data_IF_859393913795
#
_entry.id   IF_859393913795
#
_cell.length_a   1.000
_cell.length_b   1.000
_cell.length_c   1.000
_cell.angle_alpha   90.00
_cell.angle_beta   90.00
_cell.angle_gamma   90.00
#
_symmetry.space_group_name_H-M   'P 1'
#
loop_
_entity.id
_entity.type
_entity.pdbx_description
1 polymer ?
#
# COMPACT_ATOMS: atom_id res chain seq x y z
N UNK A 1 0.79 -0.89 12.30
CA UNK A 1 1.04 -0.71 10.76
C UNK A 1 -0.24 -1.77 10.52
N UNK A 2 -0.97 -0.90 9.07
CA UNK A 2 -1.87 -1.18 8.50
C UNK A 2 -1.49 -2.76 7.69
N UNK A 3 -2.07 -3.58 7.90
CA UNK A 3 -2.23 -4.93 7.91
C UNK A 3 -3.54 -5.93 8.30
N UNK A 4 -4.00 -6.87 7.17
CA UNK A 4 -4.81 -7.68 7.53
C UNK A 4 -5.08 -8.58 8.90
N UNK A 5 -6.22 -8.59 9.67
CA UNK A 5 -6.41 -9.46 10.56
C UNK A 5 -5.94 -10.91 10.49
N UNK A 6 -6.76 -11.34 9.26
CA UNK A 6 -6.78 -12.77 8.99
C UNK A 6 -6.76 -13.08 7.58
N UNK A 7 -6.05 -13.60 6.96
CA UNK A 7 -5.98 -14.25 5.72
C UNK A 7 -6.12 -15.84 5.49
N UNK A 8 -6.46 -16.14 4.53
CA UNK A 8 -6.68 -17.37 4.15
C UNK A 8 -5.32 -18.07 3.80
N UNK A 9 -4.61 -17.12 3.34
CA UNK A 9 -3.21 -18.16 2.73
C UNK A 9 -2.13 -17.34 3.20
N UNK A 10 -1.41 -17.63 3.79
CA UNK A 10 -0.22 -16.75 4.65
C UNK A 10 1.20 -16.34 3.48
N UNK A 11 1.36 -17.65 2.19
CA UNK A 11 1.73 -16.98 0.54
C UNK A 11 1.23 -16.90 -0.82
N UNK A 12 1.36 -15.61 -0.79
CA UNK A 12 0.80 -15.44 -2.62
C UNK A 12 2.02 -15.18 -3.48
N UNK A 13 1.18 -15.73 -4.76
CA UNK A 13 2.07 -15.07 -5.92
C UNK A 13 2.24 -13.60 -6.14
N UNK A 14 3.04 -13.00 -5.97
CA UNK A 14 3.42 -12.18 -6.37
C UNK A 14 2.99 -11.13 -7.66
N UNK A 15 2.18 -11.93 -8.59
CA UNK A 15 0.97 -11.28 -9.53
C UNK A 15 1.92 -10.21 -10.62
N UNK A 16 1.69 -10.09 -11.23
CA UNK A 16 2.12 -9.05 -12.71
C UNK A 16 1.41 -7.86 -12.47
N UNK A 17 2.39 -6.68 -11.98
CA UNK A 17 1.21 -5.31 -12.23
C UNK A 17 1.14 -4.70 -13.55
N UNK A 18 -0.14 -5.02 -14.05
CA UNK A 18 -0.09 -4.26 -15.73
C UNK A 18 -1.18 -3.49 -16.07
N UNK A 19 -1.29 -2.71 -17.01
CA UNK A 19 -2.68 -2.05 -16.95
C UNK A 19 -2.85 -1.27 -16.18
N UNK A 20 -4.07 -0.19 -16.39
CA UNK A 20 -4.54 0.99 -15.75
C UNK A 20 -5.25 0.97 -14.82
N UNK A 21 -5.76 1.23 -13.77
CA UNK A 21 -7.01 1.43 -12.67
C UNK A 21 -7.99 1.78 -13.81
N UNK A 22 -8.88 1.26 -13.69
CA UNK A 22 -10.39 1.25 -14.19
C UNK A 22 -11.19 2.04 -12.56
N UNK A 23 -11.12 1.27 -11.84
CA UNK A 23 -11.72 1.39 -10.67
C UNK A 23 -11.23 2.27 -9.50
N UNK A 24 -11.75 3.39 -8.95
CA UNK A 24 -10.98 4.15 -7.71
C UNK A 24 -9.89 5.58 -8.25
N UNK A 25 -10.26 5.42 -9.63
CA UNK A 25 -9.37 6.88 -10.16
C UNK A 25 -10.09 8.42 -9.85
N UNK A 26 -11.17 8.00 -9.80
CA UNK A 26 -11.51 9.58 -9.57
C UNK A 26 -12.18 9.69 -7.80
N UNK A 27 -11.88 11.09 -7.74
CA UNK A 27 -11.93 11.92 -6.45
C UNK A 27 -13.62 11.31 -5.69
N UNK A 28 -13.65 10.29 -4.53
CA UNK A 28 -14.60 9.73 -4.04
C UNK A 28 -15.01 10.48 -2.74
N UNK A 29 -13.99 10.99 -2.01
CA UNK A 29 -14.24 12.09 -0.80
C UNK A 29 -13.08 13.11 -0.48
N UNK A 30 -13.75 14.29 -0.08
CA UNK A 30 -13.00 15.40 0.13
C UNK A 30 -12.85 16.02 -1.19
N UNK A 31 -12.00 17.06 -1.16
CA UNK A 31 -12.08 17.88 -2.31
C UNK A 31 -11.04 17.83 -3.08
N UNK A 32 -9.68 17.25 -2.69
CA UNK A 32 -8.41 17.26 -3.50
C UNK A 32 -7.86 15.77 -3.36
N UNK A 33 -7.51 15.13 -4.57
CA UNK A 33 -7.30 13.92 -4.23
C UNK A 33 -5.67 13.97 -4.89
N UNK A 34 -5.04 12.61 -4.33
CA UNK A 34 -3.63 12.08 -5.14
C UNK A 34 -3.64 11.14 -5.80
N UNK A 35 -3.23 11.36 -7.00
CA UNK A 35 -3.16 10.17 -7.69
C UNK A 35 -2.21 9.15 -8.58
N UNK A 36 -1.80 7.91 -8.59
CA UNK A 36 -0.24 8.10 -9.51
C UNK A 36 -0.34 7.87 -10.50
N UNK A 37 0.44 8.34 -11.25
CA UNK A 37 1.23 8.48 -12.45
C UNK A 37 1.56 7.15 -12.88
N UNK A 38 2.22 6.48 -12.16
CA UNK A 38 3.09 5.56 -12.76
C UNK A 38 2.41 3.84 -11.39
N UNK A 39 3.36 2.68 -12.12
CA UNK A 39 2.83 1.76 -11.13
C UNK A 39 3.81 1.29 -10.53
N UNK A 40 3.45 1.12 -9.21
CA UNK A 40 4.58 0.96 -7.74
C UNK A 40 3.89 -0.06 -6.92
N UNK A 41 4.34 -0.98 -6.00
CA UNK A 41 4.23 -1.73 -4.90
C UNK A 41 4.41 -0.81 -3.76
N UNK A 42 3.17 -0.62 -2.71
CA UNK A 42 3.49 0.26 -2.29
C UNK A 42 3.00 -0.36 -0.70
N UNK A 43 4.31 -0.19 0.19
CA UNK A 43 3.92 -0.45 1.74
C UNK A 43 3.83 0.01 2.71
N UNK A 44 3.06 -0.66 3.83
CA UNK A 44 2.42 0.17 4.97
C UNK A 44 3.25 1.17 5.63
N UNK A 45 4.64 0.75 5.24
CA UNK A 45 5.74 2.04 6.04
C UNK A 45 5.42 3.59 4.92
N UNK A 46 5.56 3.21 3.68
CA UNK A 46 5.38 4.48 2.73
C UNK A 46 4.16 5.07 3.08
N UNK A 47 3.02 4.11 3.45
CA UNK A 47 1.40 4.95 3.51
C UNK A 47 1.44 5.81 4.62
N UNK A 48 2.20 5.35 5.69
CA UNK A 48 2.29 6.03 6.90
C UNK A 48 3.15 7.13 7.51
N UNK A 49 4.09 6.91 6.77
CA UNK A 49 4.99 8.10 6.75
C UNK A 49 4.53 9.05 5.21
N UNK A 50 3.85 8.65 4.71
CA UNK A 50 2.77 9.50 4.06
C UNK A 50 1.52 10.42 4.35
N UNK A 51 0.99 9.87 5.42
CA UNK A 51 0.01 10.15 5.98
C UNK A 51 0.65 10.95 7.23
N UNK A 52 1.91 10.69 8.05
CA UNK A 52 2.20 11.76 8.95
C UNK A 52 2.84 12.50 8.87
N UNK A 53 2.99 12.93 7.33
CA UNK A 53 3.70 13.78 6.51
C UNK A 53 2.37 15.19 6.37
N UNK A 54 1.54 14.51 5.95
CA UNK A 54 0.53 15.24 5.32
C UNK A 54 -0.45 15.64 6.46
N UNK A 55 -0.56 15.26 7.54
CA UNK A 55 -1.03 15.66 9.14
C UNK A 55 -0.36 16.48 9.98
N UNK A 56 1.03 16.86 9.58
CA UNK A 56 1.67 17.29 9.99
C UNK A 56 1.88 18.64 9.11
N UNK A 57 1.83 18.66 8.29
CA UNK A 57 1.91 19.36 7.10
C UNK A 57 0.58 20.94 7.30
N UNK A 58 -0.32 19.64 7.29
CA UNK A 58 -1.85 20.57 7.65
C UNK A 58 -2.09 20.95 9.23
N UNK A 59 -1.12 21.37 10.20
CA UNK A 59 -0.86 21.34 11.14
C UNK A 59 -2.35 20.43 12.35
N UNK A 60 -2.30 19.37 11.57
CA UNK A 60 -3.75 18.14 12.07
C UNK A 60 -4.94 18.73 12.36
N UNK A 61 -5.07 20.16 11.52
CA UNK A 61 -6.44 20.80 10.82
C UNK A 61 -6.73 19.98 9.69
N UNK A 62 -8.43 19.34 9.44
CA UNK A 62 -9.14 18.30 8.35
C UNK A 62 -8.91 17.26 8.34
N UNK A 63 -9.65 16.18 6.88
CA UNK A 63 -9.94 14.93 7.20
C UNK A 63 -9.00 14.40 6.38
N UNK A 64 -8.38 13.77 5.89
CA UNK A 64 -7.31 12.75 5.24
C UNK A 64 -7.80 11.53 4.77
N UNK A 65 -8.41 11.04 4.12
CA UNK A 65 -9.09 9.63 3.37
C UNK A 65 -7.31 9.12 2.95
N UNK A 66 -7.38 7.81 3.60
CA UNK A 66 -6.50 6.56 2.64
C UNK A 66 -7.43 5.70 1.76
N UNK A 67 -6.94 5.87 0.86
CA UNK A 67 -7.88 5.06 -0.20
C UNK A 67 -7.11 3.53 -0.37
N UNK A 68 -5.91 3.34 0.05
CA UNK A 68 -4.97 2.01 -0.77
C UNK A 68 -4.97 1.39 0.87
N UNK A 69 -4.87 -0.27 0.78
CA UNK A 69 -4.39 -1.15 1.87
C UNK A 69 -3.78 -1.95 1.65
N UNK A 70 -2.52 -2.05 2.39
CA UNK A 70 -1.79 -3.40 2.06
C UNK A 70 -2.03 -4.75 2.29
N UNK A 71 -2.78 -5.27 1.29
CA UNK A 71 -3.49 -6.64 2.07
C UNK A 71 -2.43 -7.48 1.46
N UNK A 72 -1.66 -7.53 0.24
CA UNK A 72 -0.57 -8.42 -0.25
C UNK A 72 0.81 -8.15 0.25
N UNK A 73 0.87 -10.21 0.95
CA UNK A 73 2.34 -10.15 1.38
C UNK A 73 3.45 -10.65 0.54
N UNK A 74 4.62 -10.07 1.21
CA UNK A 74 5.83 -10.27 0.17
C UNK A 74 6.52 -11.16 1.15
N UNK A 75 7.04 -11.94 0.72
CA UNK A 75 8.24 -13.28 1.50
C UNK A 75 9.35 -12.53 0.82
N UNK A 76 10.35 -13.15 1.75
CA UNK A 76 12.08 -12.96 1.95
C UNK A 76 12.29 -13.70 2.34
N UNK A 77 13.71 -14.49 1.48
CA UNK A 77 14.36 -15.81 2.52
C UNK A 77 15.24 -14.57 3.78
N UNK A 78 15.93 -15.23 4.58
CA UNK A 78 16.82 -14.62 5.78
C UNK A 78 18.02 -14.80 4.81
N UNK A 79 19.32 -13.92 5.72
CA UNK A 79 20.16 -13.77 4.96
C UNK A 79 20.63 -14.67 4.96
N UNK A 80 22.14 -14.84 4.16
CA UNK A 80 22.73 -16.47 4.50
C UNK A 80 22.57 -17.54 4.01
N UNK A 81 21.47 -17.64 3.51
CA UNK A 81 20.64 -19.13 2.68
C UNK A 81 20.65 -19.34 1.79
N UNK A 82 21.14 -20.70 1.02
CA UNK A 82 21.12 -20.79 -0.58
C UNK A 82 19.52 -21.12 -0.73
N UNK A 83 19.64 -21.07 -2.04
CA UNK A 83 18.30 -21.12 -2.60
C UNK A 83 17.76 -22.61 -2.84
N UNK A 84 16.37 -23.41 -2.56
CA UNK A 84 15.99 -24.54 -2.22
C UNK A 84 14.76 -24.61 -0.85
N UNK A 85 14.34 -25.67 -0.84
CA UNK A 85 13.57 -25.71 0.97
C UNK A 85 12.57 -24.88 0.87
N UNK A 86 11.75 -24.19 -0.11
CA UNK A 86 10.70 -22.92 -0.42
C UNK A 86 10.43 -21.83 0.35
#
# INVERSE_FOLDING_TARGET
MLQPKRTKFRKQFKMRNRGLAHVGSSVSFGTFGLKSMERGRMTARQIEAARRAMTRHVKRQGKIWIRVFPDKPITKKPLEVRMGKG
#
